data_IF_579115766640
#
_entry.id   IF_579115766640
#
_cell.length_a   1.000
_cell.length_b   1.000
_cell.length_c   1.000
_cell.angle_alpha   90.00
_cell.angle_beta   90.00
_cell.angle_gamma   90.00
#
_symmetry.space_group_name_H-M   'P 1'
#
loop_
_entity.id
_entity.type
_entity.pdbx_description
1 polymer ?
#
# COMPACT_ATOMS: atom_id res chain seq x y z
N UNK A 1 15.18 -25.11 10.53
CA UNK A 1 15.91 -23.91 10.04
C UNK A 1 14.74 -23.52 8.73
N UNK A 2 14.12 -22.39 9.25
CA UNK A 2 13.24 -21.92 8.37
C UNK A 2 14.79 -21.24 7.17
N UNK A 3 14.52 -21.25 6.17
CA UNK A 3 15.18 -21.01 5.03
C UNK A 3 14.88 -19.76 4.43
N UNK A 4 15.38 -18.89 4.17
CA UNK A 4 15.30 -17.35 4.08
C UNK A 4 14.84 -17.73 2.73
N UNK A 5 13.75 -16.93 2.26
CA UNK A 5 13.01 -17.24 0.75
C UNK A 5 13.70 -16.21 -0.54
N UNK A 6 14.65 -15.89 0.06
CA UNK A 6 16.10 -15.35 -1.06
C UNK A 6 17.12 -16.99 -1.47
N UNK A 7 17.01 -17.95 -0.36
CA UNK A 7 17.56 -19.10 -1.25
C UNK A 7 16.60 -19.91 -1.74
N UNK A 8 15.26 -19.73 -1.72
CA UNK A 8 14.23 -20.40 -2.39
C UNK A 8 13.99 -19.92 -3.70
N UNK A 9 13.58 -18.75 -4.15
CA UNK A 9 13.90 -18.30 -5.16
C UNK A 9 15.09 -17.41 -5.55
N UNK A 10 16.22 -18.01 -5.42
CA UNK A 10 17.52 -17.55 -5.76
C UNK A 10 17.77 -15.57 -6.26
N UNK A 11 16.72 -14.95 -5.87
CA UNK A 11 16.80 -13.44 -6.24
C UNK A 11 16.48 -12.58 -5.17
N UNK A 12 17.19 -11.15 -5.09
CA UNK A 12 16.70 -10.56 -3.95
C UNK A 12 15.22 -9.96 -4.42
N UNK A 13 14.52 -9.63 -3.17
CA UNK A 13 13.20 -8.84 -3.72
C UNK A 13 13.14 -7.42 -3.55
N UNK A 14 12.20 -6.95 -4.05
CA UNK A 14 12.20 -5.47 -3.73
C UNK A 14 10.64 -5.48 -3.85
N UNK A 15 10.06 -4.89 -2.62
CA UNK A 15 8.53 -4.73 -2.75
C UNK A 15 8.22 -3.62 -2.56
N UNK A 16 6.98 -2.95 -3.35
CA UNK A 16 6.67 -1.65 -3.73
C UNK A 16 5.26 -2.12 -2.66
N UNK A 17 5.05 -0.75 -1.98
CA UNK A 17 3.82 -0.86 -0.78
C UNK A 17 3.15 0.02 -1.57
N UNK A 18 1.87 0.55 -1.67
CA UNK A 18 1.20 1.70 -2.29
C UNK A 18 -0.08 1.74 -1.02
N UNK A 19 -0.39 2.96 -0.97
CA UNK A 19 -1.79 3.57 -0.53
C UNK A 19 -2.48 3.69 -1.83
N UNK A 20 -3.76 3.54 -1.55
CA UNK A 20 -4.47 3.51 -2.61
C UNK A 20 -5.42 4.88 -2.99
N UNK A 21 -6.17 4.91 -2.22
CA UNK A 21 -7.04 6.39 -2.54
C UNK A 21 -5.90 7.52 -2.82
N UNK A 22 -6.14 8.42 -4.23
CA UNK A 22 -4.88 9.70 -4.65
C UNK A 22 -3.82 9.23 -4.71
N UNK A 23 -3.65 7.84 -4.80
CA UNK A 23 -1.68 7.57 -4.89
C UNK A 23 -2.23 6.36 -6.16
N UNK A 24 -2.93 5.51 -6.39
CA UNK A 24 -3.78 4.96 -7.52
C UNK A 24 -4.54 5.00 -7.82
N UNK A 25 -5.69 5.66 -7.33
CA UNK A 25 -7.29 6.08 -7.88
C UNK A 25 -7.22 7.66 -7.67
N UNK A 26 -7.56 8.50 -8.34
CA UNK A 26 -7.95 9.87 -8.15
C UNK A 26 -8.89 10.53 -7.50
N UNK A 27 -9.66 9.22 -6.68
CA UNK A 27 -10.86 9.75 -5.73
C UNK A 27 -10.93 8.68 -4.56
N UNK A 28 -11.54 8.97 -3.92
CA UNK A 28 -11.77 8.10 -2.68
C UNK A 28 -12.73 6.42 -3.06
N UNK A 29 -11.76 5.40 -2.90
CA UNK A 29 -12.81 4.56 -3.66
C UNK A 29 -14.14 4.05 -3.32
N UNK A 30 -14.54 5.13 -2.03
CA UNK A 30 -15.75 4.66 -1.48
C UNK A 30 -16.47 5.81 -2.04
N UNK A 31 -16.40 6.70 -2.85
CA UNK A 31 -17.28 7.51 -3.42
C UNK A 31 -18.23 7.50 -4.16
N UNK A 32 -17.69 6.62 -5.06
CA UNK A 32 -18.63 5.49 -6.35
C UNK A 32 -20.03 4.62 -5.09
N UNK A 33 -19.83 4.40 -3.98
CA UNK A 33 -21.01 3.60 -3.04
C UNK A 33 -21.25 4.86 -2.44
N UNK A 34 -20.98 5.88 -2.00
CA UNK A 34 -21.91 7.08 -1.21
C UNK A 34 -22.83 7.82 -2.07
N UNK A 35 -22.16 7.50 -3.47
CA UNK A 35 -23.34 8.56 -4.39
C UNK A 35 -24.50 7.64 -4.41
N UNK A 36 -23.91 6.32 -4.67
CA UNK A 36 -25.25 5.19 -5.10
C UNK A 36 -26.34 5.05 -4.04
N UNK A 37 -25.78 5.46 -2.89
CA UNK A 37 -26.79 5.34 -1.73
C UNK A 37 -27.27 7.12 -1.41
N UNK A 38 -27.21 8.19 -2.55
CA UNK A 38 -28.08 9.15 -2.84
C UNK A 38 -27.24 9.84 -1.38
N UNK A 39 -26.07 10.35 -1.24
CA UNK A 39 -25.76 10.58 0.02
C UNK A 39 -24.29 11.94 -1.29
N UNK A 40 -24.27 13.48 -0.41
CA UNK A 40 -23.50 13.98 -0.77
C UNK A 40 -22.15 13.66 -0.14
N UNK A 41 -21.07 13.24 -1.30
CA UNK A 41 -19.65 13.30 -0.71
C UNK A 41 -18.75 13.43 0.60
N UNK A 42 -19.14 15.16 0.14
CA UNK A 42 -18.48 15.89 1.00
C UNK A 42 -19.29 15.75 2.47
N UNK A 43 -20.67 15.69 2.50
CA UNK A 43 -21.32 15.63 3.73
C UNK A 43 -21.11 13.94 4.34
N UNK A 44 -21.02 13.12 3.89
CA UNK A 44 -20.60 12.20 4.60
C UNK A 44 -19.22 11.99 4.95
N UNK A 45 -18.51 12.58 4.69
CA UNK A 45 -16.84 12.19 4.95
C UNK A 45 -17.10 13.66 6.17
N UNK A 46 -17.90 14.60 6.09
CA UNK A 46 -17.88 15.44 7.55
C UNK A 46 -18.28 15.36 8.52
N UNK A 47 -19.69 14.46 8.22
CA UNK A 47 -20.37 13.73 9.32
C UNK A 47 -19.51 12.68 9.73
N UNK A 48 -18.76 11.84 9.03
CA UNK A 48 -17.80 10.64 9.65
C UNK A 48 -16.96 11.42 10.39
N UNK A 49 -16.21 12.22 9.68
CA UNK A 49 -15.43 13.02 10.68
C UNK A 49 -15.80 13.26 12.30
N UNK A 50 -17.28 14.20 12.09
CA UNK A 50 -17.67 14.57 13.59
C UNK A 50 -18.14 13.36 14.03
N UNK A 51 -18.58 11.99 13.82
CA UNK A 51 -19.33 11.19 14.48
C UNK A 51 -17.78 10.86 15.08
N UNK A 52 -16.48 10.71 14.74
CA UNK A 52 -15.11 10.27 15.06
C UNK A 52 -14.94 11.06 16.71
N UNK A 53 -14.92 12.40 15.99
CA UNK A 53 -14.71 13.23 16.95
C UNK A 53 -15.60 13.65 18.40
N UNK A 54 -16.76 13.36 17.83
CA UNK A 54 -17.86 13.72 19.27
C UNK A 54 -17.98 12.70 20.00
N UNK A 55 -17.70 11.01 19.47
CA UNK A 55 -17.51 10.19 20.18
C UNK A 55 -16.16 9.25 20.52
N UNK A 56 -15.16 10.26 20.61
CA UNK A 56 -13.43 9.22 20.12
C UNK A 56 -13.49 8.08 19.68
N UNK A 57 -14.11 8.23 18.69
CA UNK A 57 -13.77 7.10 17.79
C UNK A 57 -12.85 7.12 16.39
N UNK A 58 -12.45 5.93 16.68
CA UNK A 58 -11.28 5.85 14.98
C UNK A 58 -11.79 6.44 13.84
N UNK A 59 -11.04 6.79 12.89
CA UNK A 59 -12.01 7.71 12.18
C UNK A 59 -12.41 6.76 10.73
N UNK A 60 -11.81 5.71 10.71
CA UNK A 60 -12.22 4.58 10.24
C UNK A 60 -12.69 3.67 10.36
N UNK A 61 -13.12 3.73 11.59
CA UNK A 61 -14.21 2.84 12.11
C UNK A 61 -15.78 3.55 12.46
N UNK A 62 -15.58 5.06 12.34
CA UNK A 62 -16.73 6.15 11.99
C UNK A 62 -17.45 6.16 10.32
N UNK A 63 -16.15 6.11 9.84
CA UNK A 63 -16.61 5.81 8.09
C UNK A 63 -17.02 4.47 7.84
N UNK A 64 -17.15 3.66 8.42
CA UNK A 64 -17.51 1.90 7.84
C UNK A 64 -18.79 2.34 8.59
N UNK A 65 -19.11 2.72 10.17
CA UNK A 65 -20.05 2.91 10.63
C UNK A 65 -21.25 3.39 9.68
N UNK A 66 -21.11 4.61 9.29
CA UNK A 66 -21.79 5.14 8.36
C UNK A 66 -21.86 4.70 6.92
N UNK A 67 -21.13 3.96 6.44
CA UNK A 67 -21.52 3.26 5.68
C UNK A 67 -22.76 2.47 5.83
N UNK A 68 -22.55 1.28 7.04
CA UNK A 68 -23.56 0.45 7.26
C UNK A 68 -24.94 0.99 7.48
N UNK A 69 -24.68 2.36 7.82
CA UNK A 69 -25.89 3.50 8.22
C UNK A 69 -26.68 3.62 7.50
N UNK A 70 -26.20 4.25 6.17
CA UNK A 70 -26.53 4.76 4.69
C UNK A 70 -27.19 3.90 3.62
N UNK A 71 -26.74 2.23 4.05
CA UNK A 71 -26.83 1.21 2.80
C UNK A 71 -28.49 1.17 3.43
N UNK A 72 -29.03 1.20 4.67
CA UNK A 72 -30.34 0.88 5.58
C UNK A 72 -31.66 1.37 4.24
N UNK A 73 -32.05 0.38 4.01
CA UNK A 73 -33.54 1.17 3.40
C UNK A 73 -33.21 1.50 1.89
N UNK A 74 -31.89 1.41 1.53
CA UNK A 74 -31.31 2.11 0.29
C UNK A 74 -30.86 1.24 -0.83
N UNK A 75 -29.64 0.09 -0.34
CA UNK A 75 -28.95 -0.52 -1.16
C UNK A 75 -28.59 -1.66 -0.12
N UNK A 76 -28.53 -2.59 -0.85
CA UNK A 76 -27.97 -3.97 -0.38
C UNK A 76 -26.47 -4.51 -0.41
N UNK A 77 -26.00 -3.89 0.74
CA UNK A 77 -24.32 -3.72 1.12
C UNK A 77 -24.27 -4.89 1.07
N UNK A 78 -23.16 -6.07 0.58
CA UNK A 78 -22.49 -7.30 0.62
C UNK A 78 -21.02 -6.89 0.11
N UNK A 79 -20.57 -7.99 0.07
CA UNK A 79 -19.23 -8.54 -0.56
C UNK A 79 -18.99 -8.40 -2.04
N UNK A 80 -19.82 -8.72 -2.59
CA UNK A 80 -19.57 -8.57 -4.03
C UNK A 80 -20.63 -7.39 -4.19
N UNK A 81 -21.13 -7.02 -3.97
CA UNK A 81 -21.55 -5.35 -3.95
C UNK A 81 -20.45 -4.84 -4.11
N UNK A 82 -20.08 -4.32 -2.90
CA UNK A 82 -18.65 -3.70 -2.78
C UNK A 82 -17.57 -3.91 -4.28
N UNK A 83 -17.14 -5.22 -4.44
CA UNK A 83 -16.23 -5.68 -5.29
C UNK A 83 -17.12 -4.80 -6.87
N UNK A 84 -18.27 -4.73 -7.07
CA UNK A 84 -18.91 -4.10 -8.11
C UNK A 84 -18.40 -2.83 -8.00
N UNK A 85 -18.67 -1.79 -7.09
CA UNK A 85 -17.66 -0.77 -6.97
C UNK A 85 -16.71 -0.41 -7.26
N UNK A 86 -15.84 -0.97 -6.75
CA UNK A 86 -14.73 -1.67 -7.15
C UNK A 86 -14.15 -1.26 -8.99
N UNK A 87 -15.21 -2.31 -9.41
CA UNK A 87 -15.18 -2.48 -10.94
C UNK A 87 -15.35 -1.17 -11.60
N UNK A 88 -15.91 -0.13 -11.02
CA UNK A 88 -15.90 1.21 -11.14
C UNK A 88 -15.00 2.55 -10.94
N UNK A 89 -13.82 1.80 -10.33
CA UNK A 89 -12.77 3.04 -9.45
C UNK A 89 -12.09 3.65 -10.74
N UNK A 90 -11.61 4.59 -10.90
CA UNK A 90 -11.42 5.51 -11.72
C UNK A 90 -9.58 5.67 -11.30
N UNK A 91 -8.61 4.94 -12.20
CA UNK A 91 -7.43 4.77 -12.04
C UNK A 91 -6.36 6.17 -12.70
N UNK A 92 -5.18 6.65 -12.25
CA UNK A 92 -4.68 6.93 -12.87
C UNK A 92 -3.89 6.24 -14.17
N UNK A 93 -3.30 7.10 -14.86
CA UNK A 93 -3.04 6.91 -16.26
C UNK A 93 -2.20 6.11 -16.10
N UNK A 94 -1.79 5.12 -17.08
CA UNK A 94 -0.73 4.31 -16.87
C UNK A 94 -0.62 3.01 -16.26
N UNK A 95 -1.34 3.33 -15.12
CA UNK A 95 -1.58 2.46 -14.09
C UNK A 95 -1.78 0.33 -14.44
N UNK A 96 -2.64 0.34 -15.39
CA UNK A 96 -2.98 -0.90 -16.12
C UNK A 96 -2.03 -1.92 -16.22
N UNK A 97 -0.87 -0.91 -17.09
CA UNK A 97 0.16 -1.51 -17.62
C UNK A 97 1.44 -1.26 -16.57
N UNK A 98 1.41 -0.53 -15.58
CA UNK A 98 2.57 -0.36 -14.76
C UNK A 98 3.46 -1.59 -14.06
N UNK A 99 2.26 -2.69 -13.28
CA UNK A 99 3.31 -3.48 -12.75
C UNK A 99 3.59 -4.55 -13.66
N UNK A 100 3.60 -4.53 -14.85
CA UNK A 100 3.84 -5.53 -15.75
C UNK A 100 5.16 -5.12 -16.13
N UNK A 101 5.36 -3.49 -16.37
CA UNK A 101 6.57 -3.00 -16.93
C UNK A 101 7.31 -3.15 -16.15
N UNK A 102 7.55 -2.52 -14.70
CA UNK A 102 8.24 -2.48 -13.93
C UNK A 102 8.88 -4.05 -13.01
N UNK A 103 7.89 -4.88 -13.06
CA UNK A 103 8.15 -6.55 -13.26
C UNK A 103 9.31 -6.93 -13.90
N UNK A 104 8.98 -6.53 -15.33
CA UNK A 104 9.78 -6.90 -16.23
C UNK A 104 11.64 -5.98 -16.61
N UNK A 105 11.12 -4.81 -15.71
CA UNK A 105 12.51 -4.11 -15.97
C UNK A 105 13.36 -4.81 -14.21
N UNK A 106 12.56 -4.99 -13.67
CA UNK A 106 13.45 -5.45 -12.04
C UNK A 106 13.89 -7.26 -12.55
N UNK A 107 13.34 -8.24 -13.21
CA UNK A 107 13.74 -9.13 -14.33
C UNK A 107 14.91 -9.08 -14.38
N UNK A 108 15.08 -8.27 -15.90
CA UNK A 108 16.27 -7.80 -16.54
C UNK A 108 17.23 -7.28 -15.59
N UNK A 109 16.98 -7.25 -14.41
CA UNK A 109 18.30 -6.20 -13.58
C UNK A 109 18.51 -7.68 -12.20
N UNK A 110 17.96 -9.01 -12.49
CA UNK A 110 17.91 -10.40 -11.39
C UNK A 110 17.45 -9.67 -10.02
N UNK A 111 16.44 -8.75 -10.11
CA UNK A 111 15.26 -8.70 -9.08
C UNK A 111 14.14 -8.56 -8.93
N UNK A 112 13.62 -9.51 -8.33
CA UNK A 112 12.29 -9.62 -8.41
C UNK A 112 11.18 -8.78 -7.27
N UNK A 113 10.27 -8.20 -8.56
CA UNK A 113 9.44 -6.75 -7.79
C UNK A 113 8.23 -7.47 -7.25
N UNK A 114 7.94 -7.23 -5.98
CA UNK A 114 6.38 -7.46 -5.71
C UNK A 114 5.71 -6.16 -5.29
N UNK A 115 4.18 -6.38 -5.46
CA UNK A 115 3.52 -5.15 -5.39
C UNK A 115 2.44 -5.53 -3.81
N UNK A 116 2.27 -4.19 -3.28
CA UNK A 116 1.69 -4.36 -1.96
C UNK A 116 0.47 -3.41 -1.72
N UNK A 117 -0.64 -3.75 -1.49
CA UNK A 117 -1.84 -2.23 -0.59
C UNK A 117 -1.44 -2.40 0.50
N UNK A 118 -0.99 -1.45 0.89
CA UNK A 118 -1.72 -0.81 2.44
C UNK A 118 -2.01 0.43 2.99
N UNK A 119 -3.88 0.18 2.68
CA UNK A 119 -4.83 1.09 2.66
C UNK A 119 -5.45 1.37 3.73
N UNK A 120 -5.96 2.40 4.03
CA UNK A 120 -7.13 2.58 5.03
C UNK A 120 -8.85 2.20 4.38
N UNK A 121 -8.40 2.55 2.97
CA UNK A 121 -10.13 2.00 2.27
C UNK A 121 -10.31 0.47 2.61
N UNK A 122 -11.45 -0.06 1.66
CA UNK A 122 -12.11 -1.29 1.83
C UNK A 122 -11.58 -2.15 1.06
N UNK A 123 -10.80 -3.46 1.80
CA UNK A 123 -10.51 -4.58 0.66
C UNK A 123 -11.38 -4.84 -0.36
N UNK A 124 -12.34 -4.90 -0.05
CA UNK A 124 -13.57 -5.67 -1.19
C UNK A 124 -13.79 -4.45 -1.87
N UNK A 125 -13.63 -3.51 -1.96
CA UNK A 125 -13.57 -2.42 -3.28
C UNK A 125 -12.34 -2.60 -4.44
N UNK A 126 -11.25 -2.71 -3.29
CA UNK A 126 -9.96 -3.10 -3.64
C UNK A 126 -9.53 -4.39 -4.53
N UNK A 127 -10.36 -5.63 -4.44
CA UNK A 127 -10.63 -6.37 -5.13
C UNK A 127 -11.11 -6.82 -6.53
N UNK A 128 -11.99 -5.52 -6.57
CA UNK A 128 -13.21 -5.37 -7.50
C UNK A 128 -12.62 -4.58 -8.82
N UNK A 129 -11.26 -4.46 -8.08
CA UNK A 129 -10.61 -2.91 -9.18
C UNK A 129 -9.83 -4.04 -10.55
N UNK A 130 -9.59 -3.52 -11.31
CA UNK A 130 -9.20 -4.53 -12.65
C UNK A 130 -7.88 -4.88 -12.45
N UNK A 131 -6.78 -3.74 -11.11
CA UNK A 131 -5.43 -4.26 -10.90
C UNK A 131 -5.28 -4.92 -9.35
N UNK A 132 -6.39 -5.82 -9.10
CA UNK A 132 -6.28 -6.13 -7.88
C UNK A 132 -5.50 -7.56 -7.92
N UNK A 133 -5.25 -8.26 -9.03
CA UNK A 133 -4.47 -9.24 -9.50
C UNK A 133 -3.07 -9.62 -8.99
N UNK A 134 -2.81 -8.11 -9.39
CA UNK A 134 -1.25 -7.31 -9.71
C UNK A 134 -0.59 -7.18 -8.33
N UNK A 135 -1.31 -7.59 -7.49
CA UNK A 135 -0.69 -7.51 -5.80
C UNK A 135 0.02 -8.89 -5.34
N UNK A 136 0.68 -9.03 -4.54
CA UNK A 136 1.46 -10.37 -3.87
C UNK A 136 0.00 -10.67 -2.55
N UNK A 137 -0.20 -8.85 -1.88
CA UNK A 137 -0.67 -9.37 -0.70
C UNK A 137 -2.01 -7.80 -0.63
N UNK A 138 -2.86 -7.57 0.00
CA UNK A 138 -3.59 -6.49 -0.07
C UNK A 138 -3.86 -6.52 1.56
N UNK A 139 -3.60 -5.21 2.20
CA UNK A 139 -4.13 -4.96 3.78
C UNK A 139 -4.75 -3.65 3.45
N UNK A 140 -5.74 -3.95 3.67
CA UNK A 140 -6.80 -3.06 3.34
C UNK A 140 -8.06 -3.34 4.42
N UNK A 141 -8.44 -2.08 5.21
CA UNK A 141 -9.67 -2.39 6.16
C UNK A 141 -10.79 -3.37 5.25
N UNK A 142 -11.91 -3.85 6.26
CA UNK A 142 -12.70 -5.47 5.95
C UNK A 142 -13.78 -5.02 6.54
N UNK A 143 -14.72 -6.07 6.11
CA UNK A 143 -15.91 -5.91 7.09
C UNK A 143 -16.29 -7.64 7.34
N UNK A 144 -16.46 -8.08 8.81
CA UNK A 144 -16.73 -9.21 8.70
C UNK A 144 -18.31 -9.35 8.36
N UNK A 145 -18.64 -10.72 7.50
CA UNK A 145 -20.23 -10.98 7.07
C UNK A 145 -20.39 -11.95 7.87
N UNK A 146 -22.11 -11.81 8.30
CA UNK A 146 -22.77 -12.83 8.77
C UNK A 146 -23.01 -13.75 7.66
N UNK A 147 -23.92 -14.65 8.41
CA UNK A 147 -24.41 -16.19 7.31
C UNK A 147 -25.02 -15.81 5.56
N UNK A 148 -25.81 -14.45 5.92
CA UNK A 148 -26.25 -14.01 4.77
C UNK A 148 -25.62 -13.23 3.97
N UNK A 149 -24.31 -13.13 4.06
CA UNK A 149 -23.50 -12.11 3.04
C UNK A 149 -23.58 -10.85 3.77
N UNK A 150 -23.94 -10.42 4.66
CA UNK A 150 -24.69 -8.79 5.57
C UNK A 150 -23.15 -8.64 6.12
N UNK A 151 -22.53 -7.17 6.00
CA UNK A 151 -21.27 -6.78 6.82
C UNK A 151 -22.30 -6.21 7.67
N UNK A 152 -21.57 -6.97 9.13
CA UNK A 152 -22.22 -7.05 10.53
C UNK A 152 -21.31 -6.29 11.39
N UNK A 153 -19.85 -6.48 11.33
CA UNK A 153 -18.72 -6.01 12.15
C UNK A 153 -17.45 -5.45 11.18
N UNK A 154 -16.32 -4.50 11.53
CA UNK A 154 -15.20 -4.30 11.16
C UNK A 154 -14.56 -5.84 11.53
N UNK A 155 -13.50 -6.54 10.38
CA UNK A 155 -12.94 -7.51 10.51
C UNK A 155 -11.11 -6.80 10.27
N UNK A 156 -11.18 -5.88 9.83
CA UNK A 156 -10.06 -5.35 10.02
C UNK A 156 -10.06 -4.16 9.57
N UNK A 157 -9.33 -2.46 10.43
CA UNK A 157 -9.72 -1.64 10.38
C UNK A 157 -7.61 -0.82 10.45
N UNK A 158 -7.72 -0.18 9.49
CA UNK A 158 -6.08 0.38 9.24
C UNK A 158 -6.39 2.01 9.28
N UNK A 159 -5.49 2.75 10.30
CA UNK A 159 -4.95 3.77 10.17
C UNK A 159 -4.00 3.92 10.32
N UNK A 160 -3.91 5.32 10.15
CA UNK A 160 -2.46 5.87 9.51
C UNK A 160 -0.69 5.27 10.49
N UNK A 161 -1.40 4.83 11.90
CA UNK A 161 -0.52 4.60 12.66
C UNK A 161 -0.18 2.86 13.03
N UNK A 162 -1.38 2.27 12.56
CA UNK A 162 -1.17 0.57 12.66
C UNK A 162 -0.58 0.02 11.07
N UNK A 163 -0.42 1.08 9.98
CA UNK A 163 -0.16 0.87 8.77
C UNK A 163 1.47 0.13 9.01
N UNK A 164 2.24 0.75 9.52
CA UNK A 164 3.51 0.41 9.80
C UNK A 164 3.89 -1.12 10.42
N UNK A 165 2.90 -1.90 10.48
CA UNK A 165 2.72 -3.54 11.30
C UNK A 165 2.98 -3.98 9.89
N UNK A 166 2.51 -3.50 8.76
CA UNK A 166 2.53 -4.56 7.51
C UNK A 166 3.78 -4.80 6.86
N UNK A 167 4.59 -3.72 6.96
CA UNK A 167 6.11 -3.77 6.20
C UNK A 167 6.94 -3.94 7.10
N UNK A 168 6.82 -4.68 8.53
CA UNK A 168 7.32 -5.49 8.75
C UNK A 168 7.14 -7.31 8.83
N UNK A 169 6.04 -7.23 8.19
CA UNK A 169 4.94 -8.10 7.82
C UNK A 169 5.77 -8.69 6.21
N UNK A 170 5.94 -8.03 5.22
CA UNK A 170 6.19 -7.76 4.17
C UNK A 170 7.75 -8.06 4.28
N UNK A 171 8.54 -7.31 5.19
CA UNK A 171 9.93 -7.74 6.09
C UNK A 171 10.19 -9.06 5.89
N UNK A 172 9.43 -10.07 6.80
CA UNK A 172 9.64 -10.96 7.12
C UNK A 172 9.23 -12.41 6.82
N UNK A 173 8.28 -11.48 5.59
CA UNK A 173 7.66 -12.68 4.39
C UNK A 173 6.64 -13.36 5.22
N UNK A 174 6.11 -12.85 6.08
CA UNK A 174 5.15 -13.61 7.20
C UNK A 174 3.37 -12.67 6.84
N UNK A 175 3.06 -12.84 5.85
CA UNK A 175 2.39 -11.31 5.09
C UNK A 175 0.50 -12.11 6.56
N UNK A 176 0.40 -13.40 6.93
CA UNK A 176 -0.92 -13.58 7.32
C UNK A 176 -1.04 -12.62 8.86
N UNK A 177 -1.73 -12.18 9.05
CA UNK A 177 -2.11 -10.96 10.20
C UNK A 177 -2.25 -11.69 11.74
N UNK A 178 -3.06 -13.17 10.92
CA UNK A 178 -2.70 -14.11 12.31
C UNK A 178 -1.45 -14.94 12.78
N UNK A 179 -0.63 -14.50 12.03
CA UNK A 179 0.38 -15.66 12.34
C UNK A 179 1.58 -14.36 13.15
N UNK A 180 1.97 -15.42 14.43
CA UNK A 180 2.77 -15.02 15.58
C UNK A 180 3.87 -15.03 15.39
N UNK A 181 4.24 -15.81 13.86
CA UNK A 181 5.99 -15.56 13.83
C UNK A 181 6.54 -14.69 13.14
N UNK A 182 5.81 -13.19 13.01
CA UNK A 182 6.15 -11.91 12.66
C UNK A 182 6.80 -10.97 13.82
N UNK A 183 6.98 -12.07 15.47
CA UNK A 183 7.78 -11.51 16.70
C UNK A 183 8.46 -12.25 16.62
N UNK A 184 9.31 -13.44 15.61
CA UNK A 184 10.20 -14.02 16.19
C UNK A 184 11.46 -13.49 15.45
N UNK A 185 12.82 -13.57 16.04
CA UNK A 185 13.83 -12.92 15.70
C UNK A 185 14.66 -13.26 14.35
N UNK A 186 14.49 -12.43 13.26
CA UNK A 186 15.04 -12.87 11.98
C UNK A 186 16.80 -12.27 12.38
N UNK A 187 17.83 -13.08 11.93
CA UNK A 187 18.70 -12.32 11.23
C UNK A 187 19.01 -11.54 10.38
N UNK A 188 19.40 -10.18 9.72
CA UNK A 188 19.38 -9.62 8.36
C UNK A 188 19.38 -10.22 7.58
N UNK A 189 20.62 -11.23 7.53
CA UNK A 189 20.54 -12.30 6.06
C UNK A 189 19.36 -13.32 6.60
N UNK A 190 18.65 -13.34 6.88
CA UNK A 190 17.41 -14.11 6.97
C UNK A 190 15.72 -13.19 6.52
N UNK A 191 16.24 -11.86 6.57
CA UNK A 191 14.59 -11.13 6.23
C UNK A 191 14.54 -11.18 4.61
N UNK A 192 13.10 -11.26 4.46
CA UNK A 192 13.05 -11.68 2.98
C UNK A 192 12.75 -10.34 1.86
N UNK A 193 12.52 -9.08 2.60
CA UNK A 193 12.71 -7.67 2.02
C UNK A 193 13.38 -7.15 3.24
N UNK A 194 14.22 -6.69 3.02
CA UNK A 194 14.83 -5.73 4.36
C UNK A 194 14.37 -4.31 3.73
N UNK A 195 14.27 -3.40 4.84
CA UNK A 195 13.57 -2.28 4.31
C UNK A 195 14.40 -1.51 3.68
N UNK A 196 15.63 -1.58 3.16
CA UNK A 196 16.67 -0.88 1.93
C UNK A 196 15.74 -1.53 0.81
N UNK A 197 15.39 -2.89 0.74
CA UNK A 197 14.64 -2.90 -0.78
C UNK A 197 12.62 -2.85 -0.13
N UNK A 198 12.36 -1.82 0.41
CA UNK A 198 11.15 -1.33 0.59
C UNK A 198 10.68 -0.13 -0.02
N UNK A 199 10.01 0.03 -0.71
CA UNK A 199 9.83 1.45 -1.65
C UNK A 199 7.78 1.46 -1.03
N UNK A 200 7.78 2.55 -0.59
CA UNK A 200 6.52 3.26 0.02
C UNK A 200 6.27 4.25 -1.01
N UNK A 201 4.76 4.09 -1.31
CA UNK A 201 3.87 5.40 -2.48
C UNK A 201 3.07 5.51 -1.43
N UNK A 202 2.61 6.96 -1.07
CA UNK A 202 1.52 7.60 -1.14
C UNK A 202 1.33 9.01 -0.94
N UNK A 203 0.21 9.51 -0.51
CA UNK A 203 -0.36 10.91 -1.06
C UNK A 203 -0.48 11.97 0.11
N UNK A 204 -0.38 11.41 1.42
CA UNK A 204 -0.57 12.36 2.15
C UNK A 204 -0.48 11.94 3.66
N UNK A 205 -1.03 12.78 4.53
CA UNK A 205 -0.47 12.89 5.86
C UNK A 205 -0.37 11.48 6.60
N UNK A 206 -1.26 10.83 6.22
CA UNK A 206 -1.47 9.16 6.67
C UNK A 206 -0.16 7.87 6.29
N UNK A 207 0.24 8.46 5.26
CA UNK A 207 1.77 7.40 4.95
C UNK A 207 2.52 8.02 5.89
N UNK A 208 2.66 9.17 6.38
CA UNK A 208 4.35 9.67 7.14
C UNK A 208 4.38 8.72 7.67
N UNK A 209 4.08 7.68 8.97
CA UNK A 209 4.29 6.63 9.47
C UNK A 209 5.47 5.72 8.82
N UNK A 210 4.64 5.01 8.01
CA UNK A 210 5.42 4.67 6.36
C UNK A 210 6.77 5.03 6.20
N UNK A 211 5.87 5.93 5.63
CA UNK A 211 7.11 6.87 4.97
C UNK A 211 8.64 6.77 5.54
N UNK A 212 8.75 7.41 6.91
CA UNK A 212 9.57 7.83 7.79
C UNK A 212 10.03 6.42 8.16
N UNK A 213 9.46 5.34 8.40
CA UNK A 213 9.71 3.98 8.89
C UNK A 213 10.79 3.42 7.95
N UNK A 214 10.43 3.65 6.66
CA UNK A 214 11.02 3.04 5.61
C UNK A 214 12.32 3.69 5.08
N UNK A 215 12.23 5.52 5.26
CA UNK A 215 13.32 6.05 5.28
C UNK A 215 14.58 5.98 6.53
N UNK A 216 14.20 5.74 7.49
CA UNK A 216 15.09 5.59 8.73
C UNK A 216 15.96 4.22 8.70
N UNK A 217 15.41 3.49 7.73
CA UNK A 217 15.33 2.05 7.53
C UNK A 217 16.48 1.45 5.99
N UNK A 218 16.70 2.99 5.13
CA UNK A 218 17.32 2.94 4.41
C UNK A 218 16.68 2.65 2.95
N UNK A 219 15.74 2.76 3.03
CA UNK A 219 14.35 1.98 2.07
C UNK A 219 13.88 3.28 1.26
N UNK A 220 13.03 3.73 0.25
CA UNK A 220 12.71 4.99 -0.23
C UNK A 220 11.03 5.16 -0.15
N UNK A 221 10.70 6.33 0.11
CA UNK A 221 9.25 7.01 -0.30
C UNK A 221 9.46 7.61 -1.26
N UNK A 222 8.08 7.64 -1.42
CA UNK A 222 7.75 8.86 -2.78
C UNK A 222 6.36 9.15 -2.38
N UNK A 223 6.13 10.58 -2.16
CA UNK A 223 5.00 11.14 -2.17
C UNK A 223 4.36 11.17 -3.98
N UNK A 224 3.52 10.90 -3.44
CA UNK A 224 2.83 11.26 -5.38
C UNK A 224 1.67 12.37 -4.95
N UNK A 225 1.28 12.91 -6.28
CA UNK A 225 0.17 14.70 -5.73
C UNK A 225 -0.49 14.31 -7.68
N UNK A 226 -1.74 14.39 -7.28
CA UNK A 226 -2.19 14.63 -8.87
C UNK A 226 -1.91 16.28 -9.12
N UNK A 227 -1.37 16.00 -10.22
CA UNK A 227 -0.99 17.38 -11.43
C UNK A 227 -2.35 18.26 -11.39
N UNK A 228 -3.41 17.92 -11.57
CA UNK A 228 -4.33 19.20 -11.75
C UNK A 228 -4.60 19.83 -10.52
N UNK A 229 -4.34 19.43 -9.61
CA UNK A 229 -4.42 19.69 -7.72
C UNK A 229 -3.45 20.74 -7.16
N UNK A 230 -3.05 21.88 -7.25
CA UNK A 230 -2.10 22.30 -6.39
C UNK A 230 -2.15 22.20 -5.18
N UNK A 231 -3.10 21.80 -4.81
CA UNK A 231 -3.34 21.39 -2.95
C UNK A 231 -2.58 20.56 -2.47
N UNK A 232 -2.52 19.44 -3.69
CA UNK A 232 -2.33 17.80 -3.11
C UNK A 232 -0.19 17.84 -3.62
N UNK A 233 0.10 19.08 -4.31
CA UNK A 233 1.32 18.90 -4.45
C UNK A 233 1.88 20.36 -3.72
N UNK A 234 1.17 21.10 -3.13
CA UNK A 234 1.69 21.44 -2.20
C UNK A 234 1.94 20.95 -0.53
N UNK A 235 1.23 19.96 -0.93
CA UNK A 235 0.83 18.73 0.26
C UNK A 235 2.19 18.02 0.25
N UNK A 236 2.65 17.22 -0.56
CA UNK A 236 3.78 16.64 -1.02
C UNK A 236 5.17 17.59 -0.99
N UNK A 237 5.02 18.61 -1.46
CA UNK A 237 6.11 19.98 -1.04
C UNK A 237 6.52 20.39 0.42
N UNK A 238 5.62 20.23 0.71
CA UNK A 238 5.61 20.17 2.67
C UNK A 238 6.16 19.02 2.86
N UNK A 239 5.78 17.93 2.77
CA UNK A 239 5.82 16.42 3.33
C UNK A 239 7.74 16.23 3.11
N UNK A 240 8.56 16.98 1.51
CA UNK A 240 9.80 16.65 1.88
C UNK A 240 10.63 17.86 2.24
N UNK A 241 9.61 19.18 2.76
CA UNK A 241 10.78 20.25 3.50
C UNK A 241 10.49 19.85 4.59
N UNK A 242 9.80 19.27 5.58
CA UNK A 242 9.87 18.54 6.33
C UNK A 242 10.95 17.06 7.06
N UNK A 243 11.30 16.79 5.43
CA UNK A 243 12.28 15.70 5.57
C UNK A 243 11.30 14.44 6.23
N UNK A 244 10.09 14.46 5.76
CA UNK A 244 8.81 13.20 5.87
C UNK A 244 8.93 12.27 4.88
N UNK A 245 9.38 12.56 3.92
CA UNK A 245 9.82 11.50 2.35
C UNK A 245 10.56 12.24 1.72
N UNK A 246 11.36 11.04 1.05
CA UNK A 246 12.87 11.36 0.07
C UNK A 246 12.15 11.82 -1.65
N UNK A 247 11.29 11.41 -1.41
CA UNK A 247 10.99 11.57 -2.81
C UNK A 247 9.63 12.01 -3.70
N UNK A 248 9.37 13.31 -4.46
CA UNK A 248 7.93 13.23 -4.87
C UNK A 248 7.84 13.59 -6.12
N UNK A 249 6.76 13.24 -6.90
CA UNK A 249 6.78 12.94 -8.03
C UNK A 249 5.10 12.68 -8.78
N UNK A 250 4.79 13.21 -10.06
CA UNK A 250 3.14 13.32 -10.18
C UNK A 250 2.55 12.09 -10.18
N UNK A 251 1.23 11.30 -10.19
CA UNK A 251 0.40 10.33 -9.83
C UNK A 251 0.65 10.29 -11.22
N UNK A 252 1.49 10.11 -11.78
CA UNK A 252 2.11 9.43 -13.75
C UNK A 252 2.03 8.38 -13.63
N UNK A 253 1.55 7.15 -13.88
CA UNK A 253 1.80 5.61 -13.75
C UNK A 253 2.52 5.15 -15.31
N UNK A 254 2.36 5.82 -16.23
CA UNK A 254 2.82 5.68 -17.69
C UNK A 254 4.05 5.99 -17.94
N UNK A 255 4.83 4.75 -19.37
CA UNK A 255 5.78 4.52 -19.42
C UNK A 255 6.31 6.04 -19.88
N UNK A 256 7.72 6.09 -19.23
CA UNK A 256 8.72 7.06 -19.07
C UNK A 256 8.05 8.40 -18.48
N UNK A 257 7.25 8.75 -17.36
CA UNK A 257 6.60 9.45 -16.62
C UNK A 257 8.13 9.31 -15.28
N UNK A 258 8.12 10.90 -14.75
CA UNK A 258 8.67 10.85 -13.70
C UNK A 258 8.82 9.70 -12.45
N UNK A 259 7.82 9.33 -12.38
CA UNK A 259 7.14 7.85 -11.31
C UNK A 259 7.98 6.54 -12.28
N UNK A 260 7.79 6.53 -13.36
CA UNK A 260 8.47 5.21 -13.97
C UNK A 260 10.10 5.41 -13.94
N UNK A 261 10.50 6.74 -14.10
CA UNK A 261 12.51 6.81 -14.29
C UNK A 261 12.97 6.98 -13.07
N UNK A 262 11.89 7.25 -11.91
CA UNK A 262 12.29 7.11 -10.44
C UNK A 262 12.44 5.63 -10.27
N UNK A 263 11.73 4.72 -10.67
CA UNK A 263 11.35 3.35 -10.15
C UNK A 263 12.37 2.66 -10.77
N UNK A 264 12.87 2.64 -11.89
CA UNK A 264 14.16 1.95 -12.45
C UNK A 264 14.92 2.34 -11.68
N UNK A 265 15.61 3.67 -11.31
CA UNK A 265 16.51 4.07 -10.59
C UNK A 265 16.58 3.26 -9.33
N UNK A 266 15.55 3.48 -8.52
CA UNK A 266 15.38 2.33 -7.32
C UNK A 266 15.88 0.90 -7.54
N UNK A 267 15.02 0.55 -8.74
CA UNK A 267 15.76 -0.99 -8.78
C UNK A 267 17.10 -0.83 -9.43
N UNK A 268 17.62 -0.12 -10.44
CA UNK A 268 19.34 0.15 -10.39
C UNK A 268 20.21 0.26 -9.28
N UNK A 269 19.28 0.72 -8.80
CA UNK A 269 20.39 0.97 -7.09
C UNK A 269 20.37 -0.24 -6.37
N UNK A 270 19.29 -0.93 -6.04
CA UNK A 270 19.08 -2.16 -5.26
C UNK A 270 19.74 -3.44 -5.93
N UNK A 271 19.80 -3.67 -7.46
CA UNK A 271 20.88 -4.43 -8.54
C UNK A 271 21.95 -4.23 -7.51
N UNK A 272 22.55 -3.29 -8.25
CA UNK A 272 23.95 -2.78 -7.55
C UNK A 272 24.14 -2.96 -6.16
N UNK A 273 23.32 -2.74 -4.85
CA UNK A 273 23.41 -2.94 -3.90
C UNK A 273 23.43 -4.65 -3.13
N UNK A 274 22.72 -5.05 -4.06
CA UNK A 274 22.62 -6.69 -3.71
C UNK A 274 23.72 -7.13 -4.40
N UNK A 275 24.58 -7.37 -5.57
CA UNK A 275 25.72 -7.50 -6.02
C UNK A 275 26.59 -7.94 -5.46
N UNK A 276 27.22 -6.37 -3.98
CA UNK A 276 27.71 -5.59 -3.56
C UNK A 276 27.77 -6.97 -2.20
N UNK A 277 26.60 -7.03 -1.94
CA UNK A 277 26.24 -7.95 -0.73
C UNK A 277 26.29 -9.54 -0.63
N UNK A 278 26.44 -9.74 -1.88
CA UNK A 278 26.61 -11.29 -2.60
C UNK A 278 28.05 -11.20 -2.39
N UNK A 279 28.57 -10.44 -2.71
CA UNK A 279 29.89 -10.43 -2.81
C UNK A 279 30.71 -10.47 -1.52
N UNK A 280 30.04 -9.74 -0.42
CA UNK A 280 30.49 -9.91 1.02
C UNK A 280 30.25 -10.88 1.63
N UNK A 281 29.38 -11.18 1.16
CA UNK A 281 28.33 -12.73 2.15
C UNK A 281 29.44 -14.00 1.95
N UNK A 282 30.06 -14.32 0.80
CA UNK A 282 30.84 -15.30 0.32
C UNK A 282 32.03 -15.32 0.52
N UNK A 283 32.76 -13.45 0.89
CA UNK A 283 34.34 -13.32 1.22
C UNK A 283 34.06 -13.64 2.46
N UNK A 284 32.97 -13.22 3.55
CA UNK A 284 32.90 -13.67 4.61
C UNK A 284 33.19 -15.01 5.20
N UNK A 285 32.35 -15.99 3.91
CA UNK A 285 32.27 -17.53 4.52
C UNK A 285 33.64 -18.07 4.08
N UNK A 286 34.49 -17.47 3.04
CA UNK A 286 35.52 -17.93 2.65
C UNK A 286 36.50 -17.57 3.84
N UNK A 287 36.71 -16.17 4.40
CA UNK A 287 37.18 -15.84 5.80
C UNK A 287 37.55 -16.82 6.62
N UNK A 288 36.16 -17.63 7.32
CA UNK A 288 35.68 -18.42 8.32
C UNK A 288 36.42 -19.88 8.34
N UNK A 289 36.43 -20.32 7.29
CA UNK A 289 37.28 -21.50 6.71
C UNK A 289 38.82 -21.32 6.99
#
# INVERSE_FOLDING_TARGET
MKTARREIEGRPVLAVCYDFDRTLSPENMQDGYIRAVDYDVGSFWAESNRLAEDHCMDQNLAYMYKMLQSARGKEILNKERLKQYGGKVRLYDGIRGWFRRINAYGERRGILVEHYIISSGLREIIEGTAIAKDFTHIYASSFYYNEHGEPCWPAQVINYTNKTQFLFRIEKGILDINDNAVNDHFAEGELRVPFRNIVYIGDSATDIPCMRLVNSLGGHSVGVYDSENTASKDTVRRMIRDERIRYYVPADYTKGSEMDTLMHRIIDKTAAYEVLEEKHLRDRKEAVR
#
